data_IF_386763678380
#
_entry.id   IF_386763678380
#
_cell.length_a   1.000
_cell.length_b   1.000
_cell.length_c   1.000
_cell.angle_alpha   90.00
_cell.angle_beta   90.00
_cell.angle_gamma   90.00
#
_symmetry.space_group_name_H-M   'P 1'
#
loop_
_entity.id
_entity.type
_entity.pdbx_description
1 polymer ?
#
# COMPACT_ATOMS: atom_id res chain seq x y z
N UNK A 1 13.90 -12.97 -9.32
CA UNK A 1 12.83 -13.03 -7.98
C UNK A 1 11.95 -12.93 -8.66
N UNK A 2 10.66 -13.28 -7.44
CA UNK A 2 9.23 -13.21 -7.94
C UNK A 2 9.10 -12.68 -7.45
N UNK A 3 7.25 -12.01 -7.78
CA UNK A 3 6.41 -10.77 -7.00
C UNK A 3 5.12 -11.59 -7.08
N UNK A 4 4.80 -10.72 -5.73
CA UNK A 4 3.27 -11.46 -5.54
C UNK A 4 2.19 -10.54 -5.29
N UNK A 5 1.47 -10.11 -6.21
CA UNK A 5 0.59 -8.78 -6.65
C UNK A 5 -0.70 -9.12 -5.87
N UNK A 6 -1.16 -8.40 -4.45
CA UNK A 6 -2.08 -9.06 -3.74
C UNK A 6 -3.32 -7.48 -4.23
N UNK A 7 -4.13 -7.79 -4.17
CA UNK A 7 -5.68 -7.01 -4.79
C UNK A 7 -6.39 -7.21 -4.00
N UNK A 8 -6.36 -6.51 -3.05
CA UNK A 8 -8.15 -6.83 -2.25
C UNK A 8 -8.84 -6.56 -2.75
N UNK A 9 -10.75 -6.73 -2.88
CA UNK A 9 -10.98 -6.48 -3.96
C UNK A 9 -12.65 -6.51 -2.99
N UNK A 10 -13.63 -5.71 -3.33
CA UNK A 10 -15.18 -5.63 -3.55
C UNK A 10 -15.84 -4.24 -4.34
N UNK A 11 -16.56 -4.80 -5.01
CA UNK A 11 -17.19 -3.96 -5.77
C UNK A 11 -16.56 -2.89 -6.15
N UNK A 12 -15.83 -3.28 -7.30
CA UNK A 12 -14.99 -2.33 -7.78
C UNK A 12 -14.56 -2.66 -9.56
N UNK A 13 -16.36 -2.96 -9.91
CA UNK A 13 -15.98 -3.40 -11.59
C UNK A 13 -16.47 -1.93 -12.54
N UNK A 14 -16.10 -0.69 -11.56
CA UNK A 14 -15.62 0.20 -12.66
C UNK A 14 -14.16 0.67 -12.58
N UNK A 15 -12.94 0.09 -11.85
CA UNK A 15 -11.57 0.09 -12.26
C UNK A 15 -10.67 -0.90 -12.13
N UNK A 16 -11.70 -2.38 -12.08
CA UNK A 16 -10.48 -3.39 -11.15
C UNK A 16 -9.84 -4.09 -12.64
N UNK A 17 -10.51 -3.77 -13.84
CA UNK A 17 -9.93 -3.89 -15.43
C UNK A 17 -8.30 -3.07 -15.25
N UNK A 18 -8.48 -1.61 -15.16
CA UNK A 18 -7.25 -1.09 -15.28
C UNK A 18 -6.38 -1.23 -14.43
N UNK A 19 -6.59 -1.85 -12.96
CA UNK A 19 -5.59 -2.51 -12.00
C UNK A 19 -4.88 -3.71 -12.83
N UNK A 20 -6.12 -4.66 -13.16
CA UNK A 20 -5.38 -5.81 -13.30
C UNK A 20 -4.33 -5.28 -14.94
N UNK A 21 -4.34 -4.35 -16.02
CA UNK A 21 -4.13 -4.32 -16.92
C UNK A 21 -3.35 -3.40 -16.68
N UNK A 22 -2.94 -2.39 -15.65
CA UNK A 22 -1.78 -2.02 -15.02
C UNK A 22 -0.38 -3.02 -14.73
N UNK A 23 -0.77 -3.92 -14.30
CA UNK A 23 -0.01 -5.61 -13.96
C UNK A 23 0.83 -6.21 -15.07
N UNK A 24 -0.30 -6.67 -16.03
CA UNK A 24 -0.14 -7.13 -17.22
C UNK A 24 0.77 -6.52 -18.05
N UNK A 25 0.39 -4.97 -18.02
CA UNK A 25 1.27 -3.69 -18.61
C UNK A 25 3.21 -3.65 -18.23
N UNK A 26 3.38 -4.14 -17.26
CA UNK A 26 4.59 -4.33 -16.47
C UNK A 26 5.52 -4.90 -17.27
N UNK A 27 7.05 -4.70 -18.06
CA UNK A 27 8.07 -5.43 -18.77
C UNK A 27 8.57 -6.36 -18.24
N UNK A 28 8.71 -6.29 -16.98
CA UNK A 28 9.24 -7.02 -15.52
C UNK A 28 8.29 -8.20 -15.70
N UNK A 29 7.95 -9.88 -16.10
CA UNK A 29 6.81 -10.91 -15.99
C UNK A 29 7.13 -12.37 -15.24
N UNK A 30 7.77 -12.18 -14.10
CA UNK A 30 8.18 -12.69 -12.71
C UNK A 30 7.37 -12.44 -12.21
N UNK A 31 5.72 -12.36 -12.34
CA UNK A 31 5.05 -12.52 -11.23
C UNK A 31 3.64 -12.99 -10.91
N UNK A 32 2.86 -13.29 -10.04
CA UNK A 32 1.38 -13.44 -10.04
C UNK A 32 0.63 -12.75 -9.32
N UNK A 33 -0.41 -12.74 -9.89
CA UNK A 33 -1.56 -11.92 -9.01
C UNK A 33 -2.43 -12.64 -8.17
N UNK A 34 -2.58 -12.29 -7.27
CA UNK A 34 -3.36 -12.79 -5.98
C UNK A 34 -4.38 -12.02 -5.73
N UNK A 35 -6.07 -12.31 -6.55
CA UNK A 35 -7.20 -11.13 -6.42
C UNK A 35 -7.98 -11.99 -5.09
N UNK A 36 -8.06 -11.41 -3.97
CA UNK A 36 -8.76 -11.98 -2.80
C UNK A 36 -10.32 -10.97 -2.83
N UNK A 37 -11.35 -11.37 -3.26
CA UNK A 37 -12.50 -10.96 -3.25
C UNK A 37 -13.59 -10.73 -2.14
N UNK A 38 -14.09 -9.56 -1.45
CA UNK A 38 -14.87 -10.24 -0.48
C UNK A 38 -16.64 -9.89 -0.76
N UNK A 39 -16.81 -11.23 -1.64
CA UNK A 39 -18.27 -11.52 -2.23
C UNK A 39 -18.58 -10.60 -2.92
N UNK A 40 -18.26 -9.79 -3.79
CA UNK A 40 -18.86 -8.42 -4.78
C UNK A 40 -20.09 -9.26 -5.60
N UNK A 41 -20.70 -7.91 -5.20
CA UNK A 41 -22.34 -7.86 -5.94
C UNK A 41 -22.64 -7.58 -7.11
N UNK A 42 -21.44 -6.90 -7.48
CA UNK A 42 -21.48 -6.08 -8.66
C UNK A 42 -20.82 -6.76 -9.92
N UNK A 43 -20.33 -6.76 -11.23
CA UNK A 43 -19.87 -6.89 -12.16
C UNK A 43 -18.06 -7.66 -12.33
N UNK A 44 -17.63 -6.95 -10.79
CA UNK A 44 -16.32 -7.42 -10.37
C UNK A 44 -16.33 -9.08 -10.76
N UNK A 45 -16.50 -9.34 -10.16
CA UNK A 45 -16.25 -11.44 -10.14
C UNK A 45 -16.23 -11.64 -12.04
N UNK A 46 -17.14 -10.83 -12.67
CA UNK A 46 -17.51 -11.42 -13.85
C UNK A 46 -16.37 -11.12 -14.82
N UNK A 47 -15.77 -9.24 -14.50
CA UNK A 47 -14.39 -8.87 -15.19
C UNK A 47 -13.35 -9.51 -14.58
N UNK A 48 -13.05 -10.23 -13.43
CA UNK A 48 -11.97 -10.78 -13.08
C UNK A 48 -11.47 -12.26 -14.00
N UNK A 49 -12.87 -13.06 -14.33
CA UNK A 49 -13.30 -14.22 -14.24
C UNK A 49 -13.08 -14.11 -15.98
N UNK A 50 -13.34 -12.98 -16.72
CA UNK A 50 -12.75 -12.55 -18.69
C UNK A 50 -11.14 -12.76 -18.62
N UNK A 51 -10.13 -12.30 -17.48
CA UNK A 51 -8.78 -12.50 -18.03
C UNK A 51 -7.94 -13.57 -17.81
N UNK A 52 -8.53 -14.51 -18.86
CA UNK A 52 -8.13 -15.86 -18.98
C UNK A 52 -6.98 -16.33 -19.24
N UNK A 53 -6.28 -14.86 -19.57
CA UNK A 53 -4.67 -15.16 -20.32
C UNK A 53 -3.70 -15.12 -18.97
N UNK A 54 -4.50 -14.86 -18.16
CA UNK A 54 -2.89 -14.55 -16.87
C UNK A 54 -3.43 -15.84 -15.93
N UNK A 55 -2.57 -16.32 -15.10
CA UNK A 55 -2.40 -16.99 -13.91
C UNK A 55 -2.73 -15.96 -13.30
N UNK A 56 -4.14 -15.99 -12.85
CA UNK A 56 -4.64 -15.15 -11.68
C UNK A 56 -5.03 -16.20 -10.81
N UNK A 57 -4.73 -16.12 -9.54
CA UNK A 57 -5.18 -16.88 -8.41
C UNK A 57 -6.64 -15.95 -7.66
N UNK A 58 -7.54 -16.77 -7.62
CA UNK A 58 -8.71 -15.84 -7.72
C UNK A 58 -9.22 -16.87 -6.27
N UNK A 59 -8.98 -15.82 -5.27
CA UNK A 59 -10.38 -16.39 -4.28
C UNK A 59 -11.39 -15.42 -3.55
N UNK A 60 -13.08 -15.95 -3.82
CA UNK A 60 -14.03 -15.47 -3.33
C UNK A 60 -14.47 -15.82 -1.93
N UNK A 61 -14.37 -15.11 -0.98
CA UNK A 61 -14.06 -15.01 0.50
C UNK A 61 -14.75 -14.18 1.46
N UNK A 62 -15.77 -14.22 2.09
CA UNK A 62 -15.91 -13.08 3.32
C UNK A 62 -14.61 -12.69 4.13
N UNK A 63 -14.30 -11.70 4.00
CA UNK A 63 -13.79 -10.56 4.71
C UNK A 63 -13.94 -10.23 6.08
N UNK A 64 -13.08 -9.76 6.96
CA UNK A 64 -13.28 -9.15 7.79
C UNK A 64 -12.89 -7.54 7.43
N UNK A 65 -12.88 -7.06 6.85
CA UNK A 65 -12.21 -6.28 6.24
C UNK A 65 -10.85 -6.32 5.43
N UNK A 66 -10.20 -4.98 4.81
CA UNK A 66 -9.00 -4.83 3.89
C UNK A 66 -7.95 -5.80 4.05
N UNK A 67 -7.33 -5.90 5.44
CA UNK A 67 -6.42 -6.02 5.58
C UNK A 67 -6.74 -7.75 6.06
N UNK A 68 -7.90 -8.50 6.24
CA UNK A 68 -7.84 -9.56 6.71
C UNK A 68 -7.74 -9.99 4.86
N UNK A 69 -8.55 -9.75 3.94
CA UNK A 69 -8.38 -9.94 2.94
C UNK A 69 -7.01 -9.65 2.11
N UNK A 70 -6.02 -8.90 2.36
CA UNK A 70 -4.59 -9.14 2.49
C UNK A 70 -3.94 -9.96 2.97
N UNK A 71 -4.15 -10.49 3.82
CA UNK A 71 -3.36 -11.33 5.22
C UNK A 71 -3.53 -12.48 4.20
N UNK A 72 -4.80 -13.09 3.54
CA UNK A 72 -5.11 -14.42 2.96
C UNK A 72 -4.53 -14.52 1.67
N UNK A 73 -4.57 -13.01 1.40
CA UNK A 73 -3.82 -13.10 -0.46
C UNK A 73 -2.10 -13.20 0.20
N UNK A 74 -1.37 -13.03 1.61
CA UNK A 74 0.04 -13.17 1.70
C UNK A 74 0.41 -14.24 2.25
N UNK A 75 -0.81 -15.01 2.41
CA UNK A 75 0.05 -16.60 3.41
C UNK A 75 -0.42 -17.33 1.33
N UNK A 76 -1.10 -17.38 0.83
CA UNK A 76 -1.17 -17.96 -0.71
C UNK A 76 -0.30 -17.55 -1.57
N UNK A 77 0.50 -16.54 -1.25
CA UNK A 77 1.93 -15.77 -2.25
C UNK A 77 2.64 -17.11 -2.18
N UNK A 78 3.77 -17.11 -3.33
CA UNK A 78 4.68 -18.21 -3.62
C UNK A 78 6.02 -16.97 -4.39
N UNK A 79 5.56 -15.97 -3.93
CA UNK A 79 7.11 -14.63 -4.57
C UNK A 79 7.81 -14.26 -3.04
N UNK A 80 8.77 -14.34 -3.63
CA UNK A 80 9.80 -13.75 -2.53
C UNK A 80 9.48 -12.56 -1.73
N UNK A 81 8.92 -11.38 -2.98
CA UNK A 81 8.31 -9.88 -2.85
C UNK A 81 6.80 -10.08 -2.86
N UNK A 82 6.51 -9.46 -1.80
CA UNK A 82 4.88 -9.40 -1.44
C UNK A 82 5.03 -7.49 -1.90
N UNK A 83 3.59 -7.20 -3.37
CA UNK A 83 3.14 -5.89 -3.32
C UNK A 83 1.90 -5.88 -3.43
N UNK A 84 1.17 -4.72 -2.41
CA UNK A 84 0.01 -4.61 -2.14
C UNK A 84 -0.57 -3.36 -3.48
N UNK A 85 -1.74 -3.50 -4.27
CA UNK A 85 -2.25 -2.53 -5.56
C UNK A 85 -4.01 -3.28 -5.02
N UNK A 86 -4.42 -1.98 -4.46
CA UNK A 86 -5.67 -1.63 -4.49
C UNK A 86 -6.60 -1.77 -5.70
N UNK A 87 -7.35 -2.40 -5.62
CA UNK A 87 -8.61 -2.96 -7.19
C UNK A 87 -8.82 -1.55 -7.67
N UNK A 88 -8.96 -0.17 -7.28
CA UNK A 88 -8.94 1.08 -7.71
C UNK A 88 -7.87 2.04 -8.07
N UNK A 89 -6.35 1.37 -7.87
CA UNK A 89 -4.99 1.79 -7.96
C UNK A 89 -4.46 1.48 -8.89
N UNK A 90 -3.41 1.99 -9.89
CA UNK A 90 -2.55 0.94 -10.90
C UNK A 90 -1.11 1.59 -11.02
N UNK A 91 -0.39 0.67 -10.95
CA UNK A 91 0.78 1.17 -11.36
C UNK A 91 1.21 2.42 -12.42
N UNK A 92 2.51 2.82 -12.13
CA UNK A 92 2.37 4.08 -12.57
C UNK A 92 2.34 4.41 -14.52
N UNK A 93 3.37 3.38 -14.77
CA UNK A 93 4.18 2.79 -15.86
C UNK A 93 4.60 1.54 -15.93
N UNK A 94 5.07 1.03 -16.84
CA UNK A 94 5.60 -0.47 -17.40
C UNK A 94 6.64 -0.90 -16.66
N UNK A 95 7.57 0.33 -15.85
CA UNK A 95 8.67 0.21 -15.47
C UNK A 95 9.02 -0.36 -13.97
N UNK A 96 7.50 -0.10 -13.52
CA UNK A 96 7.50 -0.02 -12.06
C UNK A 96 8.19 -2.09 -11.32
N UNK A 97 7.86 -2.88 -11.65
CA UNK A 97 8.54 -4.19 -11.25
C UNK A 97 9.95 -4.27 -11.19
N UNK A 98 10.43 -3.63 -12.79
CA UNK A 98 12.20 -3.41 -13.11
C UNK A 98 12.29 -2.81 -12.04
N UNK A 99 12.08 -1.18 -11.82
CA UNK A 99 12.77 -0.82 -10.54
C UNK A 99 12.80 -1.12 -9.31
N UNK A 100 11.60 -1.99 -8.96
CA UNK A 100 11.88 -2.63 -7.86
C UNK A 100 12.44 -3.56 -7.86
N UNK A 101 12.81 -4.44 -8.60
CA UNK A 101 13.48 -6.09 -8.52
C UNK A 101 14.91 -5.63 -8.17
N UNK A 102 15.24 -4.31 -9.35
CA UNK A 102 16.65 -3.70 -9.39
C UNK A 102 16.93 -3.07 -8.28
N UNK A 103 16.17 -3.03 -7.19
CA UNK A 103 16.43 -2.02 -6.00
C UNK A 103 16.63 -2.81 -5.15
N UNK A 104 16.31 -4.37 -4.70
CA UNK A 104 16.47 -5.31 -4.29
C UNK A 104 17.58 -6.10 -4.54
N UNK A 105 18.04 -6.02 -5.36
CA UNK A 105 19.45 -6.55 -5.73
C UNK A 105 20.18 -5.85 -5.66
N UNK A 106 19.82 -4.56 -6.33
CA UNK A 106 21.58 -3.68 -6.01
C UNK A 106 21.76 -3.70 -4.62
N UNK A 107 20.67 -3.26 -3.69
CA UNK A 107 20.51 -2.51 -2.25
C UNK A 107 20.73 -3.47 -0.96
N UNK A 108 20.65 -5.01 -1.28
CA UNK A 108 20.56 -5.86 -0.62
C UNK A 108 19.39 -5.41 0.12
N UNK A 109 18.00 -4.67 0.20
CA UNK A 109 17.69 -5.08 1.25
C UNK A 109 16.07 -5.45 1.34
N UNK A 110 15.53 -5.61 2.55
CA UNK A 110 14.57 -5.99 2.42
C UNK A 110 13.23 -5.73 2.09
N UNK A 111 13.23 -4.46 2.03
CA UNK A 111 11.62 -3.28 1.91
C UNK A 111 12.61 -2.25 0.79
N UNK A 112 11.39 -2.24 -0.20
CA UNK A 112 11.74 -1.23 -0.88
C UNK A 112 10.56 -0.19 -1.46
N UNK A 113 10.16 0.91 -1.11
CA UNK A 113 9.33 1.79 -1.54
C UNK A 113 10.00 3.44 -2.24
N UNK A 114 8.43 3.52 -3.04
CA UNK A 114 8.58 4.56 -3.73
C UNK A 114 7.59 5.82 -3.59
N UNK A 115 7.54 6.87 -4.50
CA UNK A 115 6.34 7.99 -4.51
C UNK A 115 5.22 7.03 -4.90
N UNK A 116 3.67 8.24 -4.42
CA UNK A 116 2.96 7.98 -5.12
C UNK A 116 2.09 9.35 -5.81
N UNK A 117 1.41 9.43 -6.70
CA UNK A 117 0.36 9.96 -7.17
C UNK A 117 -1.26 9.84 -6.44
N UNK A 118 -1.83 10.93 -5.91
CA UNK A 118 -2.78 10.69 -5.92
C UNK A 118 -3.91 11.91 -6.93
N UNK A 119 -4.64 10.87 -7.83
CA UNK A 119 -5.18 11.11 -8.89
C UNK A 119 -6.73 11.37 -8.82
N UNK A 120 -7.51 12.11 -9.93
CA UNK A 120 -9.07 12.11 -10.11
C UNK A 120 -9.22 10.78 -10.27
N UNK A 121 -10.45 10.22 -9.65
CA UNK A 121 -11.23 9.15 -9.87
C UNK A 121 -11.44 8.60 -11.28
N UNK A 122 -12.26 9.44 -12.21
CA UNK A 122 -12.37 9.70 -13.11
C UNK A 122 -11.40 10.15 -14.05
N UNK A 123 -10.27 10.65 -13.87
CA UNK A 123 -9.73 11.08 -14.86
C UNK A 123 -7.67 11.02 -14.47
N UNK A 124 -7.27 9.46 -14.37
CA UNK A 124 -5.80 9.37 -14.11
C UNK A 124 -4.57 9.98 -14.13
N UNK A 125 -4.59 11.17 -15.38
CA UNK A 125 -3.89 11.99 -15.65
C UNK A 125 -4.26 13.43 -14.82
N UNK A 126 -4.90 13.56 -14.27
CA UNK A 126 -5.46 14.77 -13.42
C UNK A 126 -4.63 14.68 -11.92
N UNK A 127 -3.69 14.80 -11.33
CA UNK A 127 -3.12 14.71 -10.64
C UNK A 127 -3.62 15.36 -9.37
N UNK A 128 -3.71 15.10 -8.13
CA UNK A 128 -3.60 15.80 -7.18
C UNK A 128 -3.28 16.10 -5.98
N UNK A 129 -2.43 15.49 -5.87
CA UNK A 129 -1.57 15.49 -4.84
C UNK A 129 -0.12 14.44 -5.16
N UNK A 130 1.04 14.80 -4.95
CA UNK A 130 2.28 14.12 -5.16
C UNK A 130 2.95 13.62 -4.09
N UNK A 131 3.00 12.71 -3.12
CA UNK A 131 3.30 11.98 -2.21
C UNK A 131 4.48 11.55 -2.39
N UNK A 132 5.91 12.07 -1.88
CA UNK A 132 7.26 12.37 -2.23
C UNK A 132 7.50 11.77 -0.41
N UNK A 133 8.07 10.40 -0.02
CA UNK A 133 8.96 10.64 0.62
C UNK A 133 10.06 10.89 1.17
N UNK A 134 10.53 10.27 1.96
CA UNK A 134 11.97 9.98 2.05
C UNK A 134 12.55 9.05 2.28
N UNK A 135 13.83 8.48 2.69
CA UNK A 135 14.59 7.35 2.97
C UNK A 135 14.31 7.55 4.61
N UNK A 136 14.08 6.28 5.20
CA UNK A 136 13.63 6.28 6.55
C UNK A 136 14.78 7.04 7.26
N UNK A 137 14.28 7.13 8.39
CA UNK A 137 14.97 7.70 10.07
C UNK A 137 14.43 7.32 11.08
N UNK A 138 15.27 6.88 11.50
CA UNK A 138 14.74 6.27 12.87
C UNK A 138 14.48 7.38 13.92
N UNK A 139 12.68 7.16 14.57
CA UNK A 139 11.94 8.28 14.73
C UNK A 139 11.13 9.58 14.10
N UNK A 140 11.12 8.44 12.63
CA UNK A 140 10.31 9.52 11.94
C UNK A 140 8.88 9.35 12.29
N UNK A 141 8.37 7.93 12.47
CA UNK A 141 7.07 7.73 12.65
C UNK A 141 6.47 8.94 14.06
N UNK A 142 7.15 8.99 14.92
CA UNK A 142 7.02 10.43 15.88
C UNK A 142 6.89 11.56 15.20
N UNK A 143 6.87 11.62 14.40
CA UNK A 143 6.70 13.40 13.16
C UNK A 143 5.88 12.93 12.08
N UNK A 144 4.87 11.65 12.51
CA UNK A 144 3.71 11.76 11.79
C UNK A 144 4.19 11.60 9.89
N UNK A 145 5.11 10.78 10.20
CA UNK A 145 5.92 10.63 8.64
C UNK A 145 5.90 9.00 8.65
N UNK A 146 5.72 8.24 7.68
CA UNK A 146 5.50 6.66 7.26
C UNK A 146 5.40 7.39 5.39
N UNK A 147 6.03 5.71 4.89
CA UNK A 147 6.18 5.59 3.29
C UNK A 147 4.64 5.55 2.63
N UNK A 148 4.43 5.55 1.61
CA UNK A 148 2.90 5.50 0.67
C UNK A 148 2.86 3.69 1.15
N UNK A 149 1.68 3.03 1.42
CA UNK A 149 1.58 2.08 1.61
C UNK A 149 1.13 0.88 0.54
N UNK A 150 0.70 1.74 -0.80
CA UNK A 150 0.66 1.00 -2.16
C UNK A 150 1.83 1.12 -2.84
N UNK A 151 3.13 1.69 -2.55
CA UNK A 151 4.31 1.91 -3.30
C UNK A 151 5.00 0.85 -2.08
N UNK A 152 4.99 0.46 -1.33
CA UNK A 152 5.82 -0.28 -0.18
C UNK A 152 5.70 -2.15 -0.37
N UNK A 153 7.06 -2.00 -1.43
CA UNK A 153 7.65 -3.87 -1.51
C UNK A 153 7.82 -4.61 -0.72
N UNK A 154 7.64 -5.79 0.04
CA UNK A 154 8.52 -6.03 1.45
C UNK A 154 8.53 -7.47 0.68
N UNK A 155 10.37 -8.36 1.37
CA UNK A 155 10.54 -9.65 1.39
C UNK A 155 9.19 -10.47 2.44
N UNK A 156 8.96 -11.72 1.52
CA UNK A 156 7.61 -12.52 2.48
C UNK A 156 8.15 -12.24 3.28
N UNK A 157 9.62 -13.06 4.00
CA UNK A 157 9.51 -13.85 5.06
C UNK A 157 9.64 -12.87 6.53
N UNK A 158 9.44 -11.21 6.47
CA UNK A 158 9.17 -10.25 7.45
C UNK A 158 7.85 -10.58 7.75
N UNK A 159 6.79 -11.07 6.74
CA UNK A 159 5.64 -11.36 7.61
C UNK A 159 5.63 -12.83 8.36
N UNK A 160 5.93 -13.69 8.48
CA UNK A 160 6.36 -15.21 8.95
C UNK A 160 7.16 -14.48 10.33
N UNK A 161 7.88 -13.72 9.99
CA UNK A 161 9.10 -13.04 10.86
C UNK A 161 8.80 -12.36 11.78
N UNK A 162 8.21 -11.60 11.84
CA UNK A 162 7.22 -10.24 12.60
C UNK A 162 5.83 -9.95 12.53
N UNK A 163 4.98 -11.24 12.06
CA UNK A 163 3.50 -10.92 12.04
C UNK A 163 2.83 -9.80 11.16
N UNK A 164 1.79 -10.86 10.38
CA UNK A 164 1.08 -10.14 9.53
C UNK A 164 0.25 -8.43 9.57
N UNK A 165 -0.40 -8.27 8.99
CA UNK A 165 -1.33 -6.72 9.36
C UNK A 165 -2.24 -6.96 10.63
N UNK A 166 -2.36 -6.49 11.79
CA UNK A 166 -3.40 -6.20 12.54
C UNK A 166 -5.02 -6.00 12.22
N UNK A 167 -5.44 -6.71 11.77
CA UNK A 167 -7.16 -6.55 11.54
C UNK A 167 -7.81 -5.91 12.40
N UNK A 168 -7.48 -5.57 13.80
CA UNK A 168 -8.17 -5.53 15.15
C UNK A 168 -8.03 -3.53 14.99
N UNK A 169 -7.31 -3.01 14.53
CA UNK A 169 -6.40 -2.06 14.77
C UNK A 169 -7.78 -0.97 13.60
N UNK A 170 -8.29 -1.54 12.79
CA UNK A 170 -8.93 -0.78 11.34
C UNK A 170 -7.80 -0.07 10.12
N UNK A 171 -8.25 1.12 9.95
CA UNK A 171 -7.67 1.76 8.93
C UNK A 171 -5.94 2.03 9.34
N UNK A 172 -5.57 1.48 10.42
CA UNK A 172 -4.22 2.37 10.91
C UNK A 172 -2.87 0.73 11.03
N UNK A 173 -3.71 -0.24 10.37
CA UNK A 173 -2.91 -1.56 10.34
C UNK A 173 -1.80 -1.64 9.40
N UNK A 174 -1.94 -0.48 8.25
CA UNK A 174 -0.51 -0.21 7.51
C UNK A 174 0.53 0.31 8.20
N UNK A 175 0.25 1.70 8.75
CA UNK A 175 1.19 2.23 9.50
C UNK A 175 1.37 1.41 10.63
N UNK A 176 0.86 0.95 11.54
CA UNK A 176 1.61 -0.02 12.16
C UNK A 176 2.54 -1.23 11.70
N UNK A 177 1.93 -1.82 10.74
CA UNK A 177 2.94 -2.97 10.02
C UNK A 177 4.27 -2.24 9.48
N UNK A 178 4.32 -0.83 8.92
CA UNK A 178 5.44 0.00 8.28
C UNK A 178 6.35 0.22 9.62
N UNK A 179 5.57 1.01 10.82
CA UNK A 179 6.34 0.96 12.34
C UNK A 179 7.18 0.19 12.81
N UNK A 180 6.26 -1.10 12.45
CA UNK A 180 6.76 -2.66 13.79
C UNK A 180 8.12 -3.08 12.80
N UNK A 181 7.96 -2.59 11.39
CA UNK A 181 8.67 -3.21 10.36
C UNK A 181 10.35 -2.48 10.56
N UNK A 182 10.02 -0.83 10.37
CA UNK A 182 10.90 0.04 10.24
C UNK A 182 11.53 0.41 11.91
N UNK A 183 10.69 1.10 12.58
CA UNK A 183 10.88 1.73 13.79
C UNK A 183 11.44 0.50 14.91
N UNK A 184 10.84 -0.60 15.12
CA UNK A 184 10.60 -1.62 16.05
C UNK A 184 11.77 -2.51 15.43
N UNK A 185 11.87 -2.97 14.21
CA UNK A 185 12.60 -4.10 14.27
C UNK A 185 13.69 -3.91 13.14
N UNK A 186 13.90 -2.31 12.88
CA UNK A 186 15.06 -2.00 12.51
C UNK A 186 15.33 -2.69 10.89
N UNK A 187 14.27 -3.02 9.79
CA UNK A 187 14.27 -3.57 8.58
C UNK A 187 15.24 -2.90 7.96
N UNK A 188 16.01 -3.21 7.31
CA UNK A 188 16.57 -2.80 6.01
C UNK A 188 15.62 -2.02 4.86
N UNK A 189 15.73 -0.88 4.73
CA UNK A 189 14.95 -0.38 3.79
C UNK A 189 15.36 0.66 2.71
N UNK A 190 15.05 0.69 1.39
CA UNK A 190 15.68 1.75 0.38
C UNK A 190 14.43 2.42 -0.06
N UNK A 191 14.55 3.66 -0.22
CA UNK A 191 13.79 4.68 -1.06
C UNK A 191 14.06 4.86 -2.14
N UNK A 192 13.25 4.46 -3.10
CA UNK A 192 13.25 5.10 -4.99
C UNK A 192 12.75 6.08 -4.91
N UNK A 193 13.30 7.28 -5.62
CA UNK A 193 12.72 8.31 -6.42
C UNK A 193 12.27 8.53 -7.59
N UNK A 194 10.87 7.14 -7.73
CA UNK A 194 10.44 6.89 -8.86
C UNK A 194 8.72 6.84 -8.53
N UNK A 195 8.06 7.27 -8.82
CA UNK A 195 6.64 7.00 -9.26
C UNK A 195 6.36 5.86 -9.11
N UNK A 196 5.51 5.20 -8.14
CA UNK A 196 5.29 3.54 -8.36
C UNK A 196 3.94 3.22 -8.77
N UNK A 197 2.74 4.36 -7.69
CA UNK A 197 1.02 4.13 -7.95
C UNK A 197 0.79 5.17 -8.28
N UNK A 198 -0.20 5.22 -9.27
CA UNK A 198 -1.43 6.60 -9.40
C UNK A 198 -2.44 6.01 -8.36
N UNK A 199 -3.18 6.27 -7.49
CA UNK A 199 -4.12 5.86 -6.14
C UNK A 199 -5.11 6.87 -6.37
N UNK A 200 -5.88 6.75 -6.94
CA UNK A 200 -7.63 7.29 -7.45
C UNK A 200 -7.85 7.80 -5.88
N UNK A 201 -8.45 9.40 -5.99
CA UNK A 201 -9.06 10.05 -5.01
C UNK A 201 -10.23 9.18 -4.89
N UNK A 202 -11.00 9.29 -3.39
CA UNK A 202 -12.35 8.80 -3.18
C UNK A 202 -12.56 7.74 -2.36
N UNK A 203 -11.91 6.74 -2.09
CA UNK A 203 -11.44 5.55 -1.64
C UNK A 203 -12.21 5.44 -0.14
N UNK A 204 -12.69 4.62 0.53
CA UNK A 204 -13.67 3.98 1.69
C UNK A 204 -12.94 4.98 2.82
N UNK A 205 -11.98 4.92 2.57
CA UNK A 205 -11.15 5.46 3.92
C UNK A 205 -10.88 7.30 3.89
N UNK A 206 -11.10 7.81 3.01
CA UNK A 206 -10.93 9.23 2.52
C UNK A 206 -12.14 9.83 3.06
N UNK A 207 -13.56 8.99 3.16
CA UNK A 207 -14.73 9.93 3.52
C UNK A 207 -15.37 10.74 4.51
N UNK A 208 -14.86 10.16 5.75
CA UNK A 208 -15.37 10.51 7.16
C UNK A 208 -14.56 11.55 8.44
N UNK A 209 -14.44 12.12 8.45
CA UNK A 209 -14.08 13.23 9.73
C UNK A 209 -13.38 12.01 10.60
N UNK A 210 -14.33 11.50 11.29
CA UNK A 210 -14.67 10.72 12.60
C UNK A 210 -13.09 9.55 11.92
N UNK A 211 -13.22 8.82 10.49
CA UNK A 211 -12.72 7.31 10.39
C UNK A 211 -11.08 8.20 10.54
N UNK A 212 -10.67 9.23 9.85
CA UNK A 212 -9.57 10.07 9.96
C UNK A 212 -9.11 10.45 11.83
N UNK A 213 -9.94 10.81 12.11
CA UNK A 213 -9.73 10.58 14.01
C UNK A 213 -9.51 9.77 14.59
N UNK A 214 -10.16 8.43 14.68
CA UNK A 214 -10.00 7.30 14.89
C UNK A 214 -8.78 6.83 14.58
N UNK A 215 -8.48 6.85 13.34
CA UNK A 215 -6.82 6.44 12.74
C UNK A 215 -5.96 6.90 13.48
N UNK A 216 -6.09 8.46 14.01
CA UNK A 216 -5.06 9.17 14.48
C UNK A 216 -4.88 8.85 16.04
N UNK A 217 -5.88 7.77 16.43
CA UNK A 217 -6.22 7.99 17.98
C UNK A 217 -5.17 6.58 17.93
N UNK A 218 -5.44 5.83 17.19
CA UNK A 218 -4.78 4.58 17.21
C UNK A 218 -3.46 4.57 16.72
N UNK A 219 -2.63 5.14 15.74
CA UNK A 219 -1.22 5.70 15.60
C UNK A 219 -0.67 5.90 16.89
N UNK A 220 -1.54 7.08 17.36
CA UNK A 220 -0.99 7.28 18.69
C UNK A 220 -0.61 6.32 20.14
N UNK A 221 -1.35 5.79 20.21
CA UNK A 221 -1.86 4.66 20.96
C UNK A 221 -0.47 3.23 20.56
N UNK A 222 -0.30 3.07 19.58
CA UNK A 222 0.80 2.27 19.04
C UNK A 222 2.13 2.26 19.15
N UNK A 223 2.36 3.91 18.71
CA UNK A 223 3.40 5.09 19.23
C UNK A 223 3.82 5.01 20.81
N UNK A 224 2.75 4.79 21.54
CA UNK A 224 2.78 4.93 23.06
C UNK A 224 3.20 6.66 23.67
N UNK A 225 2.44 7.32 22.74
CA UNK A 225 2.75 8.66 22.94
C UNK A 225 1.39 9.29 23.57
N UNK A 226 0.49 8.41 23.72
CA UNK A 226 -0.92 8.79 24.27
C UNK A 226 -1.53 9.47 25.48
N UNK A 227 0.06 9.47 26.26
CA UNK A 227 0.26 10.26 27.48
C UNK A 227 1.33 11.28 27.55
N UNK A 228 1.63 11.67 26.68
CA UNK A 228 2.43 13.30 26.37
C UNK A 228 1.97 13.84 25.44
N UNK A 229 1.52 15.19 26.00
CA UNK A 229 0.32 15.77 25.59
C UNK A 229 1.71 16.81 24.40
N UNK A 230 2.84 17.02 24.41
CA UNK A 230 3.97 18.01 23.85
C UNK A 230 4.32 16.91 22.20
N UNK A 231 3.96 15.52 22.90
CA UNK A 231 4.79 14.56 21.61
C UNK A 231 3.00 14.43 21.17
N UNK A 232 2.10 14.52 21.32
CA UNK A 232 0.88 14.38 20.42
C UNK A 232 0.50 15.60 19.59
N UNK A 233 0.90 16.77 20.27
CA UNK A 233 1.08 18.02 19.51
C UNK A 233 2.10 17.79 18.48
N UNK A 234 3.52 17.93 18.40
CA UNK A 234 4.55 17.40 17.96
C UNK A 234 3.97 16.73 16.64
N UNK A 235 3.80 15.51 17.07
CA UNK A 235 3.12 14.67 15.79
C UNK A 235 2.28 15.11 15.11
N UNK A 236 0.68 16.07 15.48
CA UNK A 236 0.05 16.66 14.54
C UNK A 236 0.44 17.87 13.90
N UNK A 237 1.32 18.60 14.37
CA UNK A 237 2.14 19.57 13.49
C UNK A 237 3.05 19.16 12.25
N UNK A 238 4.17 17.97 12.90
CA UNK A 238 4.72 17.43 11.48
C UNK A 238 3.88 17.00 10.66
N UNK A 239 2.84 15.97 10.64
CA UNK A 239 1.99 15.37 9.95
C UNK A 239 1.46 16.37 9.13
N UNK A 240 0.72 17.84 9.94
CA UNK A 240 0.26 18.65 8.94
C UNK A 240 1.11 18.85 7.77
N UNK A 241 2.28 19.24 8.16
CA UNK A 241 3.23 20.18 7.45
C UNK A 241 3.44 18.99 6.48
N UNK A 242 4.13 17.46 6.49
CA UNK A 242 4.55 17.00 5.69
C UNK A 242 3.24 16.60 4.85
N UNK A 243 1.84 16.92 4.92
CA UNK A 243 0.87 16.75 4.02
C UNK A 243 0.79 17.64 3.44
N UNK A 244 0.45 19.30 3.81
CA UNK A 244 1.03 20.45 3.27
C UNK A 244 1.78 19.97 1.98
N UNK A 245 2.93 19.66 2.04
CA UNK A 245 4.41 19.86 1.03
C UNK A 245 4.20 18.77 -0.34
N UNK A 246 3.15 18.07 0.14
CA UNK A 246 2.31 17.08 -0.95
C UNK A 246 1.98 18.02 -2.39
N UNK A 247 1.49 18.69 -1.68
CA UNK A 247 0.21 19.93 -2.34
C UNK A 247 1.13 21.03 -2.95
N UNK A 248 2.41 21.07 -2.46
CA UNK A 248 2.75 22.01 -3.18
C UNK A 248 4.18 21.52 -4.23
N UNK A 249 4.61 20.23 -4.57
CA UNK A 249 5.01 19.40 -4.37
C UNK A 249 4.66 18.98 -6.30
N UNK A 250 5.66 18.90 -7.05
CA UNK A 250 4.83 18.57 -8.51
C UNK A 250 5.45 17.32 -8.69
N UNK A 251 4.97 16.46 -9.33
CA UNK A 251 5.97 15.62 -9.89
C UNK A 251 6.97 16.06 -11.28
#
# INVERSE_FOLDING_TARGET
MKISIIIPTFNSSETIQDTINSVIFQNFKNYEIIIVDNNSKDKTIEIIKKNRLIDIKFIIEKDNGVYDAINKGIKLSTGKIISLLHSDDIYYDNKVLDNVVTAFATYETNIVYGNLLYVKKNNIDSVLRFWKPKSFIKGSFLKGWHPPHPSFFVQKELFSKYGFYKTTIGNSADVELMYRFLEINNIYSTYINYIFVKMRYGGKSNKKFNAILKQNIEIIKFLGINNNYYKIFFFFIHKLINRLKQFLVRP
#
